data_IF_805139596054
#
_entry.id   IF_805139596054
#
_cell.length_a   1.000
_cell.length_b   1.000
_cell.length_c   1.000
_cell.angle_alpha   90.00
_cell.angle_beta   90.00
_cell.angle_gamma   90.00
#
_symmetry.space_group_name_H-M   'P 1'
#
loop_
_entity.id
_entity.type
_entity.pdbx_description
1 polymer ?
#
# COMPACT_ATOMS: atom_id res chain seq x y z
N UNK A 1 -6.98 -21.89 -4.30
CA UNK A 1 -6.40 -21.06 -4.57
C UNK A 1 -5.58 -19.98 -4.59
N UNK A 2 -4.30 -19.64 -4.48
CA UNK A 2 -3.46 -19.25 -3.61
C UNK A 2 -3.69 -18.18 -3.69
N UNK A 3 -3.74 -17.08 -1.75
CA UNK A 3 -3.68 -15.89 -1.43
C UNK A 3 -3.01 -14.48 -2.21
N UNK A 4 -1.74 -15.17 -2.32
CA UNK A 4 -0.71 -14.67 -3.13
C UNK A 4 -1.21 -14.29 -4.95
N UNK A 5 -1.06 -15.42 -5.39
CA UNK A 5 -2.07 -15.31 -6.60
C UNK A 5 -3.39 -14.71 -7.11
N UNK A 6 -4.09 -14.82 -6.18
CA UNK A 6 -5.68 -13.91 -6.64
C UNK A 6 -5.16 -12.39 -5.99
N UNK A 7 -4.18 -12.05 -5.32
CA UNK A 7 -3.61 -10.65 -4.58
C UNK A 7 -2.87 -9.96 -5.85
N UNK A 8 -2.30 -10.55 -6.60
CA UNK A 8 -1.26 -10.17 -7.61
C UNK A 8 -2.20 -10.04 -9.19
N UNK A 9 -2.97 -10.97 -8.91
CA UNK A 9 -4.01 -10.60 -10.39
C UNK A 9 -5.01 -9.52 -10.12
N UNK A 10 -5.45 -9.07 -8.81
CA UNK A 10 -6.33 -8.04 -8.00
C UNK A 10 -5.50 -6.49 -8.55
N UNK A 11 -4.03 -6.83 -8.13
CA UNK A 11 -3.29 -5.86 -8.59
C UNK A 11 -2.72 -5.39 -9.61
N UNK A 12 -2.40 -5.98 -10.51
CA UNK A 12 -2.06 -6.09 -12.01
C UNK A 12 -3.64 -5.31 -12.69
N UNK A 13 -4.40 -5.79 -12.42
CA UNK A 13 -6.37 -5.69 -12.44
C UNK A 13 -6.15 -3.60 -12.46
N UNK A 14 -5.75 -3.24 -11.35
CA UNK A 14 -5.86 -2.18 -10.67
C UNK A 14 -5.32 -1.35 -11.58
N UNK A 15 -3.41 -1.81 -11.39
CA UNK A 15 -2.49 -0.89 -12.25
C UNK A 15 -3.15 -0.27 -13.23
N UNK A 16 -3.70 -1.65 -14.35
CA UNK A 16 -4.04 -1.47 -15.96
C UNK A 16 -5.44 -0.13 -15.77
N UNK A 17 -6.35 -0.48 -14.39
CA UNK A 17 -7.31 0.67 -13.95
C UNK A 17 -6.97 2.19 -14.06
N UNK A 18 -6.34 2.04 -12.86
CA UNK A 18 -5.40 3.01 -12.76
C UNK A 18 -4.69 4.19 -14.05
N UNK A 19 -3.82 3.22 -14.16
CA UNK A 19 -3.25 3.86 -15.92
C UNK A 19 -4.34 4.48 -16.97
N UNK A 20 -5.57 3.55 -17.13
CA UNK A 20 -6.21 3.80 -18.27
C UNK A 20 -6.74 5.45 -18.08
N UNK A 21 -7.28 5.83 -16.61
CA UNK A 21 -8.06 7.04 -16.42
C UNK A 21 -6.52 8.45 -15.92
N UNK A 22 -5.66 7.46 -15.54
CA UNK A 22 -4.51 9.23 -15.12
C UNK A 22 -3.89 9.38 -15.63
N UNK A 23 -3.02 10.43 -15.28
CA UNK A 23 -2.08 10.95 -15.84
C UNK A 23 -0.72 10.62 -15.31
N UNK A 24 -0.85 10.39 -13.83
CA UNK A 24 0.44 9.48 -13.54
C UNK A 24 -0.23 8.50 -13.41
N UNK A 25 1.22 7.70 -13.58
CA UNK A 25 1.59 6.36 -13.99
C UNK A 25 2.55 5.55 -12.79
N UNK A 26 1.34 4.44 -12.02
CA UNK A 26 1.88 3.75 -11.32
C UNK A 26 2.51 2.27 -11.78
N UNK A 27 3.06 1.82 -11.36
CA UNK A 27 3.85 0.05 -11.68
C UNK A 27 3.70 -0.45 -10.48
N UNK A 28 3.62 -1.97 -11.16
CA UNK A 28 2.96 -3.05 -10.18
C UNK A 28 4.54 -3.74 -9.75
N UNK A 29 4.68 -3.46 -8.42
CA UNK A 29 6.15 -3.92 -8.13
C UNK A 29 5.76 -5.24 -6.62
N UNK A 30 6.63 -6.13 -7.54
CA UNK A 30 6.56 -7.50 -6.38
C UNK A 30 8.04 -7.52 -5.92
N UNK A 31 8.10 -8.16 -4.50
CA UNK A 31 9.52 -8.59 -4.05
C UNK A 31 9.72 -9.79 -4.42
N UNK A 32 10.91 -9.60 -4.81
CA UNK A 32 11.82 -10.89 -5.64
C UNK A 32 12.15 -12.30 -4.32
N UNK A 33 12.37 -11.92 -2.76
CA UNK A 33 12.65 -12.79 -2.31
C UNK A 33 11.55 -12.96 -1.10
N UNK A 34 10.54 -11.96 -1.01
CA UNK A 34 9.04 -12.26 -0.17
C UNK A 34 8.24 -11.77 -1.26
N UNK A 35 7.54 -13.05 -1.95
CA UNK A 35 6.28 -12.81 -2.82
C UNK A 35 5.10 -12.45 -2.34
N UNK A 36 5.02 -12.30 -1.03
CA UNK A 36 3.46 -11.41 -0.65
C UNK A 36 4.33 -10.47 -0.22
N UNK A 37 4.95 -9.62 -0.48
CA UNK A 37 5.33 -8.04 -0.35
C UNK A 37 4.58 -7.57 -1.94
N UNK A 38 4.03 -6.88 -2.24
CA UNK A 38 3.71 -6.78 -3.58
C UNK A 38 3.31 -5.08 -2.93
N UNK A 39 2.62 -4.40 -4.23
CA UNK A 39 2.54 -2.92 -4.09
C UNK A 39 2.54 -2.19 -5.06
N UNK A 40 2.89 -0.79 -4.93
CA UNK A 40 2.74 -0.08 -6.69
C UNK A 40 4.10 0.60 -6.14
N UNK A 41 4.69 1.30 -7.08
CA UNK A 41 5.62 2.85 -7.34
C UNK A 41 4.94 3.67 -8.49
N UNK A 42 6.22 4.13 -8.63
CA UNK A 42 5.70 5.35 -9.38
C UNK A 42 5.39 6.70 -9.17
N UNK A 43 4.66 6.96 -8.21
CA UNK A 43 4.66 8.47 -7.42
C UNK A 43 5.36 8.57 -6.10
N UNK A 44 5.14 9.28 -4.95
CA UNK A 44 5.82 9.53 -4.22
C UNK A 44 6.24 8.03 -3.13
N UNK A 45 7.12 7.64 -2.70
CA UNK A 45 7.66 6.70 -2.34
C UNK A 45 6.78 5.21 -2.74
N UNK A 46 6.69 4.64 -1.55
CA UNK A 46 5.63 3.24 -2.27
C UNK A 46 4.83 2.70 -1.63
N UNK A 47 3.73 2.38 -2.06
CA UNK A 47 2.59 1.47 -1.60
C UNK A 47 2.65 0.33 -1.77
N UNK A 48 3.04 -0.37 -0.22
CA UNK A 48 2.73 -1.78 -0.09
C UNK A 48 1.33 -2.43 0.54
N UNK A 49 1.31 -3.27 -0.74
CA UNK A 49 -0.38 -4.49 -0.51
C UNK A 49 0.42 -5.75 0.10
N UNK A 50 0.20 -6.64 1.13
CA UNK A 50 0.76 -7.98 1.30
C UNK A 50 -0.77 -8.98 1.38
N UNK A 51 -0.73 -9.90 2.05
CA UNK A 51 -2.14 -10.44 2.55
C UNK A 51 -1.44 -11.41 3.52
N UNK A 52 -3.09 -10.94 4.66
CA UNK A 52 -2.90 -11.08 5.77
C UNK A 52 -3.85 -12.24 6.50
N UNK A 53 -4.17 -12.52 8.06
CA UNK A 53 -5.06 -13.93 8.24
C UNK A 53 -6.18 -13.10 8.09
N UNK A 54 -6.05 -11.69 7.78
CA UNK A 54 -8.05 -10.65 7.58
C UNK A 54 -8.40 -10.39 6.66
N UNK A 55 -7.62 -10.36 5.90
CA UNK A 55 -7.67 -9.78 4.56
C UNK A 55 -6.13 -8.95 3.82
N UNK A 56 -5.98 -7.81 3.68
CA UNK A 56 -4.93 -6.76 3.44
C UNK A 56 -4.02 -5.84 4.32
N UNK A 57 -2.69 -6.05 4.61
CA UNK A 57 -2.04 -5.31 4.86
C UNK A 57 -1.55 -4.20 3.96
N UNK A 58 -2.00 -2.93 3.75
CA UNK A 58 -1.71 -1.49 3.33
C UNK A 58 -0.21 -1.18 3.96
N UNK A 59 0.65 -0.77 3.55
CA UNK A 59 2.03 -0.23 4.02
C UNK A 59 2.84 1.12 3.09
N UNK A 60 3.08 2.01 4.08
CA UNK A 60 3.17 3.69 3.13
C UNK A 60 4.26 3.78 3.50
N UNK A 61 5.72 3.35 2.70
CA UNK A 61 6.82 3.24 2.74
C UNK A 61 7.29 4.52 1.76
N UNK A 62 7.74 5.56 2.63
CA UNK A 62 9.32 6.84 2.48
C UNK A 62 8.36 7.89 3.16
N UNK A 63 9.25 8.74 3.59
CA UNK A 63 8.82 9.67 4.90
C UNK A 63 7.71 11.09 4.12
N UNK A 64 8.04 11.68 2.83
CA UNK A 64 7.03 12.34 2.03
C UNK A 64 5.68 11.72 1.81
N UNK A 65 5.49 10.13 1.56
CA UNK A 65 4.50 9.41 1.39
C UNK A 65 3.90 9.43 2.48
N UNK A 66 4.44 8.81 3.11
CA UNK A 66 4.17 9.11 4.92
C UNK A 66 3.46 9.80 5.57
N UNK A 67 3.96 11.49 5.42
CA UNK A 67 2.84 13.01 5.83
C UNK A 67 1.92 12.89 4.28
N UNK A 68 1.54 12.21 3.63
CA UNK A 68 0.61 12.71 2.22
C UNK A 68 -0.32 11.84 2.81
N UNK A 69 -0.44 10.35 2.53
CA UNK A 69 -0.90 9.75 3.22
C UNK A 69 -1.37 9.13 4.14
N UNK A 70 -0.65 9.55 5.42
CA UNK A 70 -1.78 8.89 6.37
C UNK A 70 -2.85 9.78 7.01
N UNK A 71 -3.12 10.69 7.19
CA UNK A 71 -4.48 11.44 7.11
C UNK A 71 -5.39 10.92 6.02
N UNK A 72 -5.13 10.61 5.13
CA UNK A 72 -6.15 9.72 4.04
C UNK A 72 -6.55 8.31 4.90
N UNK A 73 -5.37 7.71 5.23
CA UNK A 73 -5.53 6.37 5.69
C UNK A 73 -5.86 6.51 7.08
N UNK A 74 -5.87 7.02 7.95
CA UNK A 74 -6.59 7.04 9.15
C UNK A 74 -8.51 7.28 8.72
N UNK A 75 -8.68 8.55 7.85
CA UNK A 75 -9.91 9.22 7.31
C UNK A 75 -10.53 7.69 6.79
N UNK A 76 -9.86 7.01 6.02
CA UNK A 76 -10.27 5.81 4.95
C UNK A 76 -10.75 4.50 6.18
N UNK A 77 -9.98 4.36 7.17
CA UNK A 77 -9.79 3.33 8.39
C UNK A 77 -10.88 3.76 9.18
N UNK A 78 -10.77 4.81 9.70
CA UNK A 78 -11.75 5.53 10.66
C UNK A 78 -10.98 5.31 11.60
N UNK A 79 -9.44 5.04 11.68
CA UNK A 79 -8.42 4.33 12.63
C UNK A 79 -7.40 4.95 12.41
N UNK A 80 -6.79 4.70 13.95
CA UNK A 80 -4.91 4.90 13.65
C UNK A 80 -4.68 3.63 13.10
N UNK A 81 -3.20 3.32 12.93
CA UNK A 81 -2.39 2.49 12.20
C UNK A 81 -2.28 1.34 13.18
N UNK A 82 -2.26 0.19 12.42
CA UNK A 82 -2.26 -1.01 13.63
C UNK A 82 -0.96 -1.12 13.73
N UNK A 83 0.00 -0.81 13.13
CA UNK A 83 0.96 -0.42 13.51
C UNK A 83 2.62 -0.02 12.44
N UNK A 84 3.86 -0.50 12.71
CA UNK A 84 4.71 -0.10 11.92
C UNK A 84 5.60 -1.58 11.23
N UNK A 85 6.02 -1.26 9.62
CA UNK A 85 6.75 -2.28 9.38
C UNK A 85 8.43 -2.74 9.69
N UNK A 86 8.92 -1.18 10.02
CA UNK A 86 9.95 -1.16 9.98
C UNK A 86 10.12 -0.28 11.26
N UNK A 87 10.63 -1.10 12.39
CA UNK A 87 11.06 -0.40 13.97
C UNK A 87 12.78 -0.68 14.34
N UNK A 88 13.18 0.38 14.61
CA UNK A 88 14.08 -0.10 15.51
C UNK A 88 13.99 0.54 16.66
N UNK A 89 14.15 -0.40 18.13
CA UNK A 89 13.95 0.07 19.27
C UNK A 89 14.74 0.66 19.82
N UNK A 90 15.93 0.68 19.16
CA UNK A 90 17.03 0.93 20.22
C UNK A 90 17.26 3.10 19.77
N UNK A 91 16.65 3.40 18.45
CA UNK A 91 16.40 4.48 18.03
C UNK A 91 15.35 5.09 18.19
N UNK A 92 14.12 4.09 18.96
CA UNK A 92 12.66 4.85 18.95
C UNK A 92 12.22 5.05 17.58
N UNK A 93 12.79 4.50 16.70
CA UNK A 93 12.36 4.43 14.96
C UNK A 93 11.28 3.90 14.70
N UNK A 94 10.26 4.44 13.82
CA UNK A 94 9.04 3.56 13.15
C UNK A 94 8.59 4.29 12.36
N UNK A 95 8.87 3.04 10.97
CA UNK A 95 8.90 3.57 9.67
C UNK A 95 7.67 2.25 8.63
N UNK A 96 7.34 3.02 7.68
CA UNK A 96 6.05 1.78 7.47
C UNK A 96 5.02 2.12 7.83
N UNK A 97 4.31 3.02 8.63
CA UNK A 97 3.01 2.75 8.77
C UNK A 97 1.83 1.44 8.32
N UNK A 98 1.20 0.82 8.54
CA UNK A 98 0.16 -0.09 8.53
C UNK A 98 -1.49 0.19 8.84
N UNK A 99 -1.91 -0.66 7.78
CA UNK A 99 -3.51 -0.59 7.94
C UNK A 99 -3.90 -2.07 7.77
N UNK A 100 -4.35 -3.13 8.24
CA UNK A 100 -5.24 -4.36 8.14
C UNK A 100 -6.74 -4.11 7.78
N UNK A 101 -6.45 -3.82 6.46
CA UNK A 101 -8.19 -4.17 5.62
C UNK A 101 -8.70 -5.23 5.58
N UNK A 102 -9.94 -5.65 5.84
CA UNK A 102 -10.57 -6.88 4.98
C UNK A 102 -11.22 -7.05 3.88
N UNK A 103 -11.77 -5.56 3.44
CA UNK A 103 -12.03 -5.54 2.59
C UNK A 103 -11.10 -4.38 1.41
N UNK A 104 -11.45 -5.54 0.14
CA UNK A 104 -10.45 -4.85 -1.04
C UNK A 104 -10.57 -3.71 -1.73
N UNK A 105 -11.69 -2.89 -1.27
CA UNK A 105 -12.09 -1.74 -1.68
C UNK A 105 -11.47 -0.83 -0.87
N UNK A 106 -10.92 -0.81 0.12
CA UNK A 106 -10.02 0.15 1.04
C UNK A 106 -8.97 -0.12 0.29
N UNK A 107 -8.75 -1.29 -0.29
CA UNK A 107 -7.15 -1.05 -0.93
C UNK A 107 -7.00 -0.44 -2.10
N UNK A 108 -8.04 -0.63 -3.49
CA UNK A 108 -8.54 0.17 -4.73
C UNK A 108 -8.32 1.76 -4.26
N UNK A 109 -9.17 2.23 -2.99
CA UNK A 109 -9.42 3.42 -2.51
C UNK A 109 -7.85 4.31 -2.07
N UNK A 110 -7.26 2.92 -1.05
CA UNK A 110 -5.82 3.77 -1.11
C UNK A 110 -4.78 4.17 -1.90
N UNK A 111 -4.93 3.08 -2.91
CA UNK A 111 -4.01 2.89 -4.59
C UNK A 111 -4.70 4.05 -4.99
N UNK A 112 -5.48 4.46 -5.54
CA UNK A 112 -6.44 5.10 -6.32
C UNK A 112 -5.53 6.92 -5.97
N UNK A 113 -5.55 7.25 -4.49
CA UNK A 113 -5.01 8.04 -3.89
C UNK A 113 -3.80 8.27 -3.74
N UNK A 114 -2.80 7.42 -4.04
CA UNK A 114 -1.62 7.08 -4.14
C UNK A 114 -1.19 7.77 -5.25
N UNK A 115 -1.95 7.08 -6.49
CA UNK A 115 -1.82 7.35 -7.77
C UNK A 115 -1.65 9.36 -8.05
N UNK A 116 -1.93 10.14 -7.15
CA UNK A 116 -2.32 11.46 -7.18
C UNK A 116 -1.54 12.38 -6.21
N UNK A 117 -0.58 11.66 -5.78
CA UNK A 117 0.98 11.87 -4.77
C UNK A 117 2.13 12.20 -5.61
N UNK A 118 2.54 13.85 -5.23
CA UNK A 118 3.68 14.33 -5.98
C UNK A 118 5.00 13.56 -5.34
N UNK A 119 5.87 13.58 -6.00
CA UNK A 119 7.25 13.05 -5.67
C UNK A 119 7.92 14.40 -5.63
#
# INVERSE_FOLDING_TARGET
>A
MNPIEILKNLLLQLEAEINSTSVHKIQFHQQRVRQNHMGFLGCNGRLWVSPSSVGYDIALSGKSLEKQMYPFMQSLCGRECDGYKQKNAKIGKKDSPFWRVNDFKLVKDAVLHYSQTSK
#
